data_IF_585112836096
#
_entry.id   IF_585112836096
#
_cell.length_a   1.000
_cell.length_b   1.000
_cell.length_c   1.000
_cell.angle_alpha   90.00
_cell.angle_beta   90.00
_cell.angle_gamma   90.00
#
_symmetry.space_group_name_H-M   'P 1'
#
loop_
_entity.id
_entity.type
_entity.pdbx_description
1 polymer ?
#
# COMPACT_ATOMS: atom_id res chain seq x y z
N UNK A 1 11.31 72.65 -15.09
CA UNK A 1 10.78 71.27 -13.65
C UNK A 1 11.39 70.02 -14.53
N UNK A 2 12.51 69.65 -13.87
CA UNK A 2 12.98 68.41 -14.63
C UNK A 2 12.64 67.32 -13.46
N UNK A 3 11.65 66.18 -13.39
CA UNK A 3 11.35 64.87 -12.86
C UNK A 3 12.12 63.61 -13.23
N UNK A 4 13.47 63.57 -12.65
CA UNK A 4 13.90 62.48 -12.58
C UNK A 4 13.20 61.10 -12.16
N UNK A 5 13.21 60.12 -13.09
CA UNK A 5 12.38 58.79 -12.65
C UNK A 5 14.06 58.07 -12.04
N UNK A 6 13.55 57.94 -11.03
CA UNK A 6 14.63 56.18 -10.21
C UNK A 6 13.82 55.37 -10.80
N UNK A 7 14.89 54.54 -11.61
CA UNK A 7 14.79 53.05 -12.17
C UNK A 7 14.98 52.24 -10.79
N UNK A 8 14.50 51.83 -10.04
CA UNK A 8 15.06 50.62 -9.07
C UNK A 8 15.79 49.86 -9.77
N UNK A 9 17.03 49.13 -9.90
CA UNK A 9 17.24 47.84 -10.49
C UNK A 9 17.26 47.08 -9.04
N UNK A 10 15.98 46.22 -9.35
CA UNK A 10 15.45 44.67 -8.56
C UNK A 10 16.85 43.67 -9.16
N UNK A 11 17.54 43.42 -8.22
CA UNK A 11 19.08 42.96 -8.07
C UNK A 11 18.02 41.18 -7.73
N UNK A 12 17.67 40.64 -9.29
CA UNK A 12 17.20 38.97 -9.44
C UNK A 12 18.41 38.44 -8.83
N UNK A 13 18.22 38.10 -7.32
CA UNK A 13 19.08 37.09 -6.98
C UNK A 13 18.85 35.46 -7.46
N UNK A 14 19.52 35.26 -8.53
CA UNK A 14 19.21 33.94 -9.26
C UNK A 14 20.31 33.08 -8.47
N UNK A 15 20.17 32.18 -7.20
CA UNK A 15 21.11 31.06 -6.86
C UNK A 15 21.40 30.45 -7.73
N UNK A 16 23.02 30.48 -7.63
CA UNK A 16 23.75 29.42 -8.92
C UNK A 16 23.09 28.38 -8.39
N UNK A 17 22.50 27.23 -8.72
CA UNK A 17 22.05 26.31 -8.50
C UNK A 17 23.73 25.44 -8.94
N UNK A 18 24.40 24.72 -7.90
CA UNK A 18 25.64 23.90 -8.42
C UNK A 18 25.54 23.34 -9.41
N UNK A 19 26.46 23.57 -10.89
CA UNK A 19 26.55 22.74 -11.79
C UNK A 19 27.02 21.56 -11.51
N UNK A 20 27.26 21.13 -10.43
CA UNK A 20 28.12 20.20 -9.51
C UNK A 20 27.11 19.07 -9.05
N UNK A 21 27.27 17.30 -10.09
CA UNK A 21 26.16 16.60 -9.73
C UNK A 21 26.62 15.77 -8.43
N UNK A 22 26.38 15.20 -7.79
CA UNK A 22 26.76 14.27 -6.57
C UNK A 22 27.35 13.15 -7.20
N UNK A 23 28.06 12.00 -7.06
CA UNK A 23 27.98 10.78 -7.70
C UNK A 23 28.00 9.59 -6.77
N UNK A 24 27.00 8.91 -6.46
CA UNK A 24 26.31 7.98 -5.26
C UNK A 24 27.83 6.87 -6.13
N UNK A 25 28.38 5.98 -5.41
CA UNK A 25 29.65 4.33 -6.00
C UNK A 25 28.97 3.39 -4.91
N UNK A 26 28.24 2.53 -5.43
CA UNK A 26 28.05 1.42 -4.63
C UNK A 26 28.56 0.23 -5.25
N UNK A 27 29.65 0.10 -4.45
CA UNK A 27 31.10 -0.99 -4.40
C UNK A 27 30.11 -2.54 -3.70
N UNK A 28 29.99 -3.53 -4.70
CA UNK A 28 29.47 -4.20 -4.18
C UNK A 28 30.29 -6.12 -4.19
N UNK A 29 30.86 -5.97 -3.16
CA UNK A 29 31.47 -7.34 -3.16
C UNK A 29 30.85 -9.04 -3.06
N UNK A 30 30.73 -9.24 -3.61
CA UNK A 30 30.56 -10.81 -3.97
C UNK A 30 28.87 -10.60 -4.79
N UNK A 31 28.82 -9.87 -5.72
CA UNK A 31 27.42 -9.56 -6.61
C UNK A 31 26.92 -10.78 -7.04
N UNK A 32 25.44 -11.06 -6.92
CA UNK A 32 24.75 -11.78 -7.68
C UNK A 32 24.55 -11.29 -8.81
N UNK A 33 24.78 -12.55 -9.86
CA UNK A 33 24.65 -11.90 -11.47
C UNK A 33 23.55 -11.53 -11.54
N UNK A 34 22.91 -10.36 -12.75
CA UNK A 34 21.91 -10.13 -13.14
C UNK A 34 21.09 -9.49 -11.42
N UNK A 35 21.55 -8.74 -10.27
CA UNK A 35 20.92 -8.21 -9.41
C UNK A 35 21.12 -6.62 -9.48
N UNK A 36 20.14 -5.95 -9.96
CA UNK A 36 20.41 -4.16 -9.85
C UNK A 36 19.79 -3.60 -8.34
N UNK A 37 20.42 -2.76 -8.29
CA UNK A 37 20.31 -2.00 -7.22
C UNK A 37 19.26 -1.02 -7.26
N UNK A 38 17.89 -0.86 -6.37
CA UNK A 38 17.32 -0.27 -6.66
C UNK A 38 17.38 0.77 -5.49
N UNK A 39 16.97 2.49 -6.07
CA UNK A 39 16.90 3.75 -4.97
C UNK A 39 16.04 4.11 -4.76
N UNK A 40 14.90 3.92 -4.07
CA UNK A 40 13.88 4.68 -3.42
C UNK A 40 14.35 6.44 -3.04
N UNK A 41 13.49 7.34 -3.83
CA UNK A 41 14.02 8.71 -3.76
C UNK A 41 12.44 9.16 -2.49
N UNK A 42 12.33 9.38 -1.70
CA UNK A 42 11.12 9.60 -0.66
C UNK A 42 10.88 11.06 -0.79
N UNK A 43 11.44 11.77 -1.15
CA UNK A 43 10.78 13.71 -1.43
C UNK A 43 10.06 13.37 -2.95
N UNK A 44 10.49 12.60 -3.84
CA UNK A 44 9.91 12.78 -4.88
C UNK A 44 9.17 11.48 -5.68
N UNK A 45 8.91 10.33 -5.00
CA UNK A 45 8.42 9.11 -5.21
C UNK A 45 9.21 8.56 -6.00
N UNK A 46 10.04 8.89 -7.04
CA UNK A 46 10.70 8.01 -8.15
C UNK A 46 11.94 6.95 -7.34
N UNK A 47 11.91 6.22 -8.49
CA UNK A 47 12.84 4.96 -8.20
C UNK A 47 14.16 4.76 -9.46
N UNK A 48 15.20 4.82 -8.76
CA UNK A 48 16.02 4.36 -9.82
C UNK A 48 16.48 2.98 -10.10
N UNK A 49 16.33 2.38 -11.06
CA UNK A 49 17.43 0.95 -11.18
C UNK A 49 18.54 1.18 -11.68
N UNK A 50 19.60 0.80 -10.95
CA UNK A 50 20.68 1.34 -11.60
C UNK A 50 21.48 -0.64 -11.80
N UNK A 51 21.71 -0.41 -12.93
CA UNK A 51 22.51 -2.09 -13.14
C UNK A 51 24.24 -2.05 -12.42
N UNK A 52 24.33 -3.24 -11.77
CA UNK A 52 25.71 -3.45 -11.39
C UNK A 52 26.51 -4.49 -12.13
N UNK A 53 27.66 -3.32 -12.49
CA UNK A 53 28.49 -3.90 -13.41
C UNK A 53 30.00 -4.05 -12.54
N UNK A 54 30.23 -5.46 -13.13
CA UNK A 54 32.02 -5.98 -12.31
C UNK A 54 31.48 -5.50 -10.47
N UNK A 55 30.85 -5.56 -10.03
CA UNK A 55 30.31 -5.21 -8.55
C UNK A 55 30.36 -3.82 -8.39
N UNK A 56 30.04 -2.53 -9.40
CA UNK A 56 29.91 -1.42 -9.08
C UNK A 56 28.44 -0.91 -9.59
N UNK A 57 28.21 0.05 -9.15
CA UNK A 57 27.04 0.45 -9.13
C UNK A 57 27.24 2.13 -9.28
N UNK A 58 26.88 2.93 -10.43
CA UNK A 58 27.21 4.07 -9.91
C UNK A 58 25.93 5.20 -10.41
N UNK A 59 25.61 6.27 -9.73
CA UNK A 59 24.71 7.32 -10.33
C UNK A 59 24.78 8.86 -10.03
N UNK A 60 24.62 9.79 -10.82
CA UNK A 60 25.02 10.77 -10.67
C UNK A 60 23.27 11.26 -10.50
N UNK A 61 23.26 12.43 -9.85
CA UNK A 61 22.25 13.26 -9.89
C UNK A 61 22.31 14.82 -8.74
N UNK A 62 21.18 15.69 -9.34
CA UNK A 62 21.98 17.43 -9.47
C UNK A 62 20.72 18.10 -8.93
N UNK A 63 19.49 17.73 -9.11
CA UNK A 63 18.17 17.80 -9.17
C UNK A 63 17.14 17.94 -7.78
N UNK A 64 17.94 17.67 -6.78
CA UNK A 64 17.25 17.08 -5.54
C UNK A 64 17.24 17.70 -4.69
N UNK A 65 16.87 17.99 -3.53
CA UNK A 65 16.90 18.47 -2.11
C UNK A 65 17.74 17.20 -1.56
N UNK A 66 18.52 17.40 -0.10
CA UNK A 66 19.28 16.68 0.77
C UNK A 66 17.53 15.66 1.47
N UNK A 67 18.04 14.33 0.96
CA UNK A 67 16.83 13.29 1.79
C UNK A 67 17.17 11.94 2.09
N UNK A 68 16.55 11.54 3.20
CA UNK A 68 16.87 9.95 2.79
C UNK A 68 16.25 9.35 1.69
N UNK A 69 17.03 8.32 1.09
CA UNK A 69 16.31 7.36 0.31
C UNK A 69 16.46 6.07 0.87
N UNK A 70 16.14 5.25 0.16
CA UNK A 70 16.00 3.70 0.52
C UNK A 70 16.52 3.01 -0.34
N UNK A 71 17.31 1.90 0.05
CA UNK A 71 18.45 1.58 -0.79
C UNK A 71 17.62 -0.35 -1.15
N UNK A 72 17.44 -0.93 -1.76
CA UNK A 72 17.69 -2.45 -1.80
C UNK A 72 18.30 -2.75 -2.79
N UNK A 73 18.94 -3.94 -2.56
CA UNK A 73 19.99 -4.96 -3.33
C UNK A 73 19.41 -6.08 -3.15
N UNK A 74 18.39 -6.83 -3.81
CA UNK A 74 18.05 -7.83 -4.24
C UNK A 74 16.63 -8.24 -3.26
N UNK A 75 16.09 -9.31 -2.68
CA UNK A 75 14.48 -9.29 -2.37
C UNK A 75 14.59 -8.91 -1.02
N UNK A 76 15.73 -9.07 -0.14
CA UNK A 76 15.50 -8.99 1.04
C UNK A 76 16.40 -8.29 1.86
N UNK A 77 17.15 -7.31 0.92
CA UNK A 77 18.71 -6.30 1.65
C UNK A 77 18.18 -5.27 1.46
N UNK A 78 18.13 -4.23 2.55
CA UNK A 78 17.25 -2.53 2.14
C UNK A 78 18.37 -2.21 3.24
N UNK A 79 18.33 -0.92 3.09
CA UNK A 79 19.04 0.36 3.90
C UNK A 79 18.57 1.66 3.79
N UNK A 80 18.83 2.76 4.74
CA UNK A 80 18.40 3.98 4.27
C UNK A 80 19.80 4.45 4.51
N UNK A 81 19.83 5.47 3.44
CA UNK A 81 21.03 6.66 3.49
C UNK A 81 20.58 8.09 3.52
N UNK A 82 21.17 8.88 3.50
CA UNK A 82 20.78 10.19 3.36
C UNK A 82 22.10 10.94 2.43
N UNK A 83 21.28 11.47 1.60
CA UNK A 83 22.09 11.67 -0.04
C UNK A 83 21.86 13.20 0.08
N UNK A 84 23.18 14.38 -0.60
CA UNK A 84 23.00 15.91 -1.01
C UNK A 84 23.70 15.55 -2.28
N UNK A 85 22.68 16.65 -3.02
CA UNK A 85 23.04 16.75 -4.12
C UNK A 85 24.33 16.95 -4.77
N UNK A 86 25.61 17.84 -4.10
CA UNK A 86 26.40 18.20 -4.28
C UNK A 86 27.80 17.51 -3.89
N UNK A 87 27.20 16.55 -2.99
CA UNK A 87 28.01 15.30 -2.26
C UNK A 87 28.48 13.94 -2.68
N UNK A 88 29.38 13.87 -3.63
CA UNK A 88 29.89 12.57 -4.08
C UNK A 88 29.60 11.59 -2.21
N UNK A 89 29.45 10.31 -2.86
CA UNK A 89 29.46 9.31 -1.54
C UNK A 89 29.60 7.96 -2.00
N UNK A 90 30.75 7.34 -1.53
CA UNK A 90 31.36 5.79 -2.10
C UNK A 90 30.24 5.00 -0.81
N UNK A 91 29.92 4.01 -1.03
CA UNK A 91 28.93 3.00 -0.37
C UNK A 91 29.53 1.47 -0.74
N UNK A 92 30.46 1.28 0.40
CA UNK A 92 30.67 -0.71 0.50
C UNK A 92 29.20 -1.38 0.71
N UNK A 93 29.17 -2.70 -0.14
CA UNK A 93 28.31 -3.23 0.71
C UNK A 93 28.80 -5.13 0.59
N UNK A 94 28.88 -5.90 1.11
CA UNK A 94 29.19 -7.18 1.11
C UNK A 94 27.97 -7.82 1.00
N UNK A 95 27.77 -8.58 -0.38
CA UNK A 95 26.26 -8.91 -0.92
C UNK A 95 25.94 -10.62 0.53
N UNK A 96 27.04 -10.94 0.73
CA UNK A 96 26.99 -12.45 1.78
C UNK A 96 27.01 -11.69 2.96
N UNK A 97 27.66 -11.14 3.66
CA UNK A 97 27.38 -10.51 5.26
C UNK A 97 26.81 -9.65 5.53
N UNK A 98 26.31 -9.16 4.27
CA UNK A 98 25.42 -7.50 4.50
C UNK A 98 25.85 -7.00 5.26
N UNK A 99 27.24 -6.52 5.66
CA UNK A 99 28.55 -5.25 5.97
C UNK A 99 28.04 -4.26 5.24
N UNK A 100 27.87 -2.94 5.76
CA UNK A 100 27.89 -1.83 5.01
C UNK A 100 28.78 -0.56 5.55
N UNK A 101 29.82 0.07 4.96
CA UNK A 101 30.44 0.90 5.14
C UNK A 101 30.29 1.87 3.96
N UNK A 102 30.75 3.46 4.07
CA UNK A 102 30.73 4.45 3.26
C UNK A 102 32.26 5.55 3.88
N UNK A 103 32.20 5.88 2.72
CA UNK A 103 33.01 7.16 2.75
C UNK A 103 32.83 8.39 1.80
N UNK A 104 32.86 9.51 1.87
CA UNK A 104 32.76 10.75 0.96
C UNK A 104 32.38 11.92 2.25
N UNK A 105 32.34 12.62 1.79
CA UNK A 105 32.36 14.10 2.80
C UNK A 105 30.93 14.49 3.56
N UNK A 106 30.06 13.23 3.24
CA UNK A 106 28.78 12.99 4.33
C UNK A 106 29.02 11.62 4.87
N UNK A 107 30.00 11.33 4.81
CA UNK A 107 29.99 9.85 5.10
C UNK A 107 29.61 9.96 6.90
N UNK A 108 29.79 10.75 7.52
CA UNK A 108 29.60 11.02 9.35
C UNK A 108 27.79 10.21 9.44
N UNK A 109 27.00 11.36 8.49
CA UNK A 109 25.89 11.02 8.58
C UNK A 109 25.40 9.81 8.22
N UNK A 110 25.80 8.81 7.53
CA UNK A 110 25.36 7.36 6.40
C UNK A 110 26.18 6.53 7.57
N UNK A 111 27.22 6.90 8.35
CA UNK A 111 27.87 6.20 9.28
C UNK A 111 27.11 5.99 10.70
N UNK A 112 26.40 6.86 10.84
CA UNK A 112 25.39 7.09 12.33
C UNK A 112 23.82 5.89 11.69
N UNK A 113 23.56 6.15 10.49
CA UNK A 113 22.20 5.86 10.06
C UNK A 113 22.85 4.08 9.72
N UNK A 114 23.34 3.92 9.42
CA UNK A 114 24.04 2.46 8.81
C UNK A 114 24.76 1.87 10.31
N UNK A 115 25.05 1.98 11.21
CA UNK A 115 26.03 1.55 12.14
C UNK A 115 25.21 2.03 13.66
N UNK A 116 24.54 3.11 13.93
CA UNK A 116 23.51 3.40 15.14
C UNK A 116 22.43 1.95 15.55
N UNK A 117 23.03 1.23 16.62
CA UNK A 117 22.29 0.06 17.20
C UNK A 117 20.57 0.90 17.43
N UNK A 118 19.39 1.29 16.52
CA UNK A 118 18.61 1.36 17.14
C UNK A 118 17.88 1.08 17.66
N UNK A 119 17.13 1.13 19.34
CA UNK A 119 16.30 0.79 20.07
C UNK A 119 14.68 1.12 19.08
N UNK A 120 14.36 -0.61 19.13
CA UNK A 120 12.81 -1.09 18.07
C UNK A 120 11.97 -1.65 19.47
N UNK A 121 10.68 -1.10 19.39
CA UNK A 121 9.53 -1.53 20.23
C UNK A 121 9.57 -3.29 20.02
N UNK A 122 9.62 -3.64 20.57
CA UNK A 122 9.14 -5.76 20.68
C UNK A 122 7.91 -5.86 20.08
N UNK A 123 7.55 -6.34 18.97
CA UNK A 123 6.69 -6.87 18.57
C UNK A 123 5.09 -7.24 20.11
N UNK A 124 6.00 -8.39 20.75
CA UNK A 124 5.14 -8.63 21.62
C UNK A 124 4.66 -7.79 22.66
N UNK A 125 5.46 -6.89 22.49
CA UNK A 125 4.90 -5.71 23.80
C UNK A 125 3.72 -5.10 23.63
N UNK A 126 2.94 -5.41 22.33
CA UNK A 126 1.21 -4.76 22.35
C UNK A 126 0.81 -6.34 23.18
N UNK A 127 1.61 -7.19 23.66
CA UNK A 127 0.34 -7.83 25.03
C UNK A 127 0.87 -7.27 26.53
N UNK A 128 1.45 -6.09 26.43
CA UNK A 128 1.20 -5.64 27.61
C UNK A 128 0.37 -4.50 27.96
N UNK A 129 -0.26 -3.92 28.67
CA UNK A 129 -1.58 -3.59 29.32
C UNK A 129 -1.03 -1.78 28.95
N UNK A 130 -2.27 -1.16 28.46
CA UNK A 130 -2.05 0.40 27.93
C UNK A 130 -0.75 1.33 28.52
N UNK A 131 -1.26 1.27 29.80
CA UNK A 131 0.21 2.26 30.27
C UNK A 131 1.59 1.16 30.25
N UNK A 132 1.70 0.77 30.12
CA UNK A 132 3.31 -0.21 30.28
C UNK A 132 3.96 -0.39 28.76
N UNK A 133 2.78 -0.43 27.89
CA UNK A 133 2.82 -0.30 26.44
C UNK A 133 3.25 0.72 26.16
N UNK A 134 2.38 2.17 26.55
CA UNK A 134 3.16 3.54 26.16
C UNK A 134 4.35 3.82 26.55
N UNK A 135 4.54 3.15 28.54
CA UNK A 135 6.21 3.55 28.56
C UNK A 135 7.31 2.88 28.32
N UNK A 136 6.66 1.71 27.76
CA UNK A 136 7.97 0.75 26.37
C UNK A 136 8.47 1.63 25.68
N UNK A 137 7.37 2.17 24.78
CA UNK A 137 7.28 3.12 23.50
C UNK A 137 7.84 4.16 23.79
N UNK A 138 7.90 5.05 25.34
CA UNK A 138 8.52 6.37 25.21
C UNK A 138 9.86 6.14 25.67
N UNK A 139 10.02 5.07 26.46
CA UNK A 139 11.54 4.30 26.82
C UNK A 139 11.98 4.28 25.74
N UNK A 140 11.64 3.47 24.43
CA UNK A 140 12.90 3.33 23.28
C UNK A 140 13.19 4.72 22.20
N UNK A 141 11.79 5.74 22.31
CA UNK A 141 12.18 6.62 21.95
C UNK A 141 12.93 7.27 22.61
N UNK A 142 12.51 8.20 24.16
CA UNK A 142 14.14 8.25 24.75
C UNK A 142 15.58 7.66 24.47
N UNK A 143 15.78 6.45 24.16
CA UNK A 143 16.80 5.68 24.21
C UNK A 143 17.56 6.51 22.89
N UNK A 144 16.94 6.38 21.61
CA UNK A 144 17.33 6.80 20.68
C UNK A 144 17.56 8.17 20.53
N UNK A 145 16.50 9.35 21.50
CA UNK A 145 17.11 10.60 20.78
C UNK A 145 18.65 10.89 21.78
N UNK A 146 19.02 9.82 22.96
CA UNK A 146 20.10 10.07 23.67
C UNK A 146 21.19 9.50 22.54
N UNK A 147 21.12 8.70 21.73
CA UNK A 147 21.94 8.16 20.77
C UNK A 147 22.34 9.18 20.04
N UNK A 148 21.13 10.04 19.01
CA UNK A 148 21.39 11.11 18.49
C UNK A 148 22.07 12.28 18.83
N UNK A 149 21.48 12.29 20.41
CA UNK A 149 22.26 13.83 21.13
C UNK A 149 23.91 13.41 21.56
N UNK A 150 24.02 12.06 21.43
CA UNK A 150 25.56 11.73 21.33
C UNK A 150 26.26 11.72 20.11
N UNK A 151 25.80 11.63 19.18
CA UNK A 151 26.42 11.74 17.88
C UNK A 151 27.14 13.14 17.31
N UNK A 152 28.67 13.61 16.79
CA UNK A 152 28.85 14.50 15.97
C UNK A 152 28.10 14.59 14.91
N UNK A 153 27.25 15.38 14.51
CA UNK A 153 26.00 15.56 13.35
C UNK A 153 25.50 17.11 12.92
N UNK A 154 25.14 17.09 12.07
CA UNK A 154 25.17 18.73 11.88
C UNK A 154 23.74 19.22 12.43
N UNK A 155 23.17 20.36 12.87
CA UNK A 155 22.22 20.62 13.69
C UNK A 155 20.72 20.37 12.76
N UNK A 156 21.17 20.83 11.71
CA UNK A 156 19.86 20.72 10.75
C UNK A 156 19.55 19.27 10.58
N UNK A 157 20.65 18.26 10.30
CA UNK A 157 20.34 16.90 10.44
C UNK A 157 19.90 16.35 11.56
N UNK A 158 20.50 16.70 12.56
CA UNK A 158 19.76 16.35 14.22
C UNK A 158 18.10 16.48 13.96
N UNK A 159 18.00 17.79 13.72
CA UNK A 159 16.50 18.63 13.56
C UNK A 159 15.59 16.96 12.76
N UNK A 160 16.06 16.64 11.76
CA UNK A 160 15.20 15.99 10.91
C UNK A 160 15.01 14.54 11.21
N UNK A 161 16.51 14.08 11.49
CA UNK A 161 16.58 13.15 12.38
C UNK A 161 15.62 13.07 14.22
N UNK A 162 15.50 13.42 14.37
CA UNK A 162 14.77 13.68 15.83
C UNK A 162 13.23 13.36 15.22
N UNK A 163 12.65 13.90 14.53
CA UNK A 163 11.43 13.53 13.72
C UNK A 163 11.03 11.67 13.06
N UNK A 164 12.29 11.57 12.06
CA UNK A 164 12.40 10.25 12.00
C UNK A 164 12.36 9.33 12.81
N UNK A 165 12.92 9.37 13.88
CA UNK A 165 13.19 8.48 15.08
C UNK A 165 12.16 8.52 15.99
N UNK A 166 11.20 9.78 15.88
CA UNK A 166 9.38 9.77 16.76
C UNK A 166 9.08 8.65 15.82
N UNK A 167 8.39 8.73 14.54
CA UNK A 167 8.15 7.52 13.98
C UNK A 167 8.52 5.96 13.57
N UNK A 168 9.81 5.73 13.91
CA UNK A 168 10.82 4.95 13.53
C UNK A 168 10.41 3.91 14.90
N UNK A 169 10.58 5.06 16.49
CA UNK A 169 10.07 4.25 17.75
C UNK A 169 8.88 3.99 18.07
N UNK A 170 7.92 4.77 17.45
CA UNK A 170 6.17 4.39 17.56
C UNK A 170 5.81 3.81 16.48
N UNK A 171 6.50 3.32 15.47
CA UNK A 171 6.00 2.71 14.50
C UNK A 171 4.90 1.60 14.27
N UNK A 172 4.78 0.77 15.49
CA UNK A 172 3.57 0.00 15.80
C UNK A 172 2.55 0.42 16.92
N UNK A 173 2.88 1.83 17.07
CA UNK A 173 1.57 2.19 18.69
C UNK A 173 0.40 2.12 17.85
N UNK A 174 0.04 2.92 16.23
CA UNK A 174 -1.18 2.69 15.83
C UNK A 174 -1.56 1.38 15.99
N UNK A 175 -0.93 0.28 15.64
CA UNK A 175 -1.53 -1.26 15.35
C UNK A 175 -1.78 -1.67 17.14
N UNK A 176 -1.39 -1.64 18.01
CA UNK A 176 -1.77 -1.62 19.50
C UNK A 176 -2.86 -1.82 19.65
N UNK A 177 -4.03 -1.36 19.05
CA UNK A 177 -5.77 -1.70 19.46
C UNK A 177 -5.77 -2.61 18.55
N UNK A 178 -5.28 -3.59 17.59
CA UNK A 178 -5.94 -4.72 16.64
C UNK A 178 -4.71 -5.91 17.05
N UNK A 179 -3.50 -5.90 17.67
CA UNK A 179 -2.16 -6.33 17.89
C UNK A 179 -2.69 -6.97 19.67
N UNK A 180 -3.22 -6.26 20.20
CA UNK A 180 -3.30 -6.29 21.85
C UNK A 180 -4.15 -7.53 21.86
N UNK A 181 -5.67 -7.30 21.43
CA UNK A 181 -6.44 -8.24 21.51
C UNK A 181 -6.27 -9.72 20.87
N UNK A 182 -5.72 -9.56 19.76
CA UNK A 182 -4.95 -10.83 19.23
C UNK A 182 -4.15 -11.37 20.22
N UNK A 183 -3.20 -10.99 20.20
CA UNK A 183 -2.17 -11.51 21.66
C UNK A 183 -2.60 -11.59 22.91
N UNK A 184 -4.05 -11.69 23.83
CA UNK A 184 -4.40 -11.57 24.33
C UNK A 184 -5.61 -12.39 24.89
N UNK A 185 -5.79 -13.19 23.38
CA UNK A 185 -7.16 -13.76 22.97
C UNK A 185 -8.36 -13.31 23.66
N UNK A 186 -8.45 -11.76 23.34
CA UNK A 186 -9.42 -10.97 23.66
C UNK A 186 -10.84 -11.09 22.86
N UNK A 187 -12.08 -11.41 22.92
CA UNK A 187 -13.08 -11.28 21.85
C UNK A 187 -13.52 -10.22 21.47
N UNK A 188 -12.94 -9.04 22.31
CA UNK A 188 -12.97 -7.52 21.94
C UNK A 188 -12.10 -6.49 23.03
N UNK A 189 -11.85 -5.22 22.17
CA UNK A 189 -11.17 -4.48 22.73
C UNK A 189 -11.12 -2.92 22.21
N UNK A 190 -11.48 -1.90 23.05
CA UNK A 190 -11.25 -0.52 22.82
C UNK A 190 -10.50 -0.33 23.82
N UNK A 191 -9.31 0.90 22.95
CA UNK A 191 -8.85 1.50 23.74
C UNK A 191 -8.98 2.56 24.54
N UNK A 192 -8.62 2.87 25.64
CA UNK A 192 -8.74 3.83 26.47
C UNK A 192 -8.34 5.11 26.02
N UNK A 193 -8.99 6.01 26.57
CA UNK A 193 -8.45 7.68 26.63
C UNK A 193 -6.97 8.17 26.86
N UNK A 194 -6.29 7.22 27.90
CA UNK A 194 -4.98 7.50 28.04
C UNK A 194 -4.22 7.20 26.73
N UNK A 195 -4.70 6.07 25.71
CA UNK A 195 -3.90 5.89 24.73
C UNK A 195 -4.51 6.12 23.74
N UNK A 196 -5.86 6.74 23.42
CA UNK A 196 -5.99 7.79 22.53
C UNK A 196 -5.63 8.77 22.52
N UNK A 197 -5.31 9.87 23.74
CA UNK A 197 -5.02 11.07 23.72
C UNK A 197 -3.19 10.63 23.58
N UNK A 198 -2.73 10.26 23.56
CA UNK A 198 -1.17 9.52 23.26
C UNK A 198 -0.66 9.44 21.64
N UNK A 199 -2.14 9.13 21.23
CA UNK A 199 -2.31 8.94 20.06
C UNK A 199 -2.53 9.86 18.98
N UNK A 200 -3.27 11.01 19.99
CA UNK A 200 -3.23 12.33 19.16
C UNK A 200 -1.68 13.25 19.11
N UNK A 201 -1.64 12.85 20.06
CA UNK A 201 -0.34 13.64 20.37
C UNK A 201 1.30 13.13 19.37
N UNK A 202 1.08 11.85 18.97
CA UNK A 202 1.63 11.16 18.29
C UNK A 202 1.67 11.41 16.46
N UNK A 203 0.75 11.67 16.29
CA UNK A 203 0.02 12.26 14.93
C UNK A 203 0.30 13.32 14.43
N UNK A 204 1.42 13.57 14.16
CA UNK A 204 1.89 14.44 13.47
C UNK A 204 1.72 14.97 12.21
N UNK A 205 1.28 15.82 12.19
CA UNK A 205 0.82 16.36 10.59
C UNK A 205 2.40 17.62 10.18
N UNK A 206 3.15 17.06 9.20
CA UNK A 206 4.33 17.73 8.93
C UNK A 206 4.70 17.40 7.29
N UNK A 207 4.55 18.04 6.24
CA UNK A 207 4.86 17.97 4.91
C UNK A 207 6.53 17.27 4.76
N UNK A 208 7.42 17.95 5.68
CA UNK A 208 8.62 17.56 5.87
C UNK A 208 8.88 16.33 6.47
N UNK A 209 7.97 15.68 6.57
CA UNK A 209 8.51 13.91 7.41
C UNK A 209 7.69 13.14 5.77
N UNK A 210 7.23 13.66 5.19
CA UNK A 210 6.80 12.80 3.83
C UNK A 210 8.06 12.43 3.45
N UNK A 211 9.23 13.10 3.46
CA UNK A 211 10.39 12.22 3.05
C UNK A 211 11.37 11.34 3.99
N UNK A 212 10.19 10.71 4.48
CA UNK A 212 10.55 9.60 5.84
C UNK A 212 10.19 8.15 5.16
N UNK A 213 10.96 7.02 5.45
CA UNK A 213 10.51 6.12 4.78
C UNK A 213 9.04 5.14 5.34
N UNK A 214 9.36 6.09 6.68
CA UNK A 214 8.35 4.80 7.55
C UNK A 214 6.85 5.95 7.82
N UNK A 215 7.22 7.09 7.73
CA UNK A 215 5.92 8.03 8.16
C UNK A 215 4.73 7.82 7.33
N UNK A 216 4.95 7.84 6.11
CA UNK A 216 3.57 7.62 5.77
C UNK A 216 2.36 6.39 5.97
N UNK A 217 3.42 5.28 5.98
CA UNK A 217 2.60 4.68 6.93
C UNK A 217 2.22 4.68 8.35
N UNK A 218 2.70 4.70 8.90
CA UNK A 218 3.00 5.34 10.49
C UNK A 218 1.84 6.45 10.77
N UNK A 219 1.65 7.34 9.56
CA UNK A 219 0.72 8.37 9.47
C UNK A 219 -1.20 7.63 8.94
N UNK A 220 -0.68 6.63 7.95
CA UNK A 220 -2.25 5.98 7.90
C UNK A 220 -2.59 5.21 8.59
N UNK A 221 -1.84 4.31 9.68
CA UNK A 221 -2.32 3.67 10.82
C UNK A 221 -3.38 4.54 11.59
N UNK A 222 -2.05 5.39 11.38
CA UNK A 222 -2.47 6.77 12.80
C UNK A 222 -3.84 7.51 12.97
N UNK A 223 -4.34 7.53 11.46
CA UNK A 223 -5.31 8.33 10.79
C UNK A 223 -6.72 7.19 11.18
N UNK A 224 -6.24 5.64 10.41
CA UNK A 224 -7.34 5.09 10.59
C UNK A 224 -7.45 4.85 12.29
N UNK A 225 -6.42 4.47 13.10
CA UNK A 225 -6.59 4.19 14.73
C UNK A 225 -7.82 5.04 15.03
N UNK A 226 -7.72 6.66 14.78
CA UNK A 226 -8.48 7.23 15.44
C UNK A 226 -9.33 7.68 14.34
N UNK A 227 -9.96 7.33 13.15
CA UNK A 227 -11.17 7.42 12.52
C UNK A 227 -12.35 6.70 12.60
N UNK A 228 -11.57 5.38 12.54
CA UNK A 228 -12.69 4.20 12.46
C UNK A 228 -13.00 3.75 13.94
N UNK A 229 -14.26 4.40 13.66
CA UNK A 229 -14.92 3.69 15.22
C UNK A 229 -16.33 2.88 14.80
N UNK A 230 -16.24 2.18 13.81
CA UNK A 230 -17.02 1.02 13.42
C UNK A 230 -18.39 1.34 12.75
N UNK A 231 -18.51 3.01 11.91
CA UNK A 231 -19.40 3.60 11.10
C UNK A 231 -18.84 2.86 9.57
N UNK A 232 -19.36 3.84 8.76
CA UNK A 232 -18.65 4.10 7.22
C UNK A 232 -16.93 4.40 7.13
N UNK A 233 -16.54 3.78 7.60
CA UNK A 233 -14.86 3.62 6.64
C UNK A 233 -14.60 5.16 5.98
N UNK A 234 -15.09 4.90 5.03
CA UNK A 234 -14.64 6.16 4.34
C UNK A 234 -15.04 7.58 4.42
N UNK A 235 -16.10 7.11 5.08
CA UNK A 235 -17.21 8.44 5.73
C UNK A 235 -15.91 9.16 6.66
N UNK A 236 -15.59 8.26 7.72
CA UNK A 236 -15.05 8.66 8.87
C UNK A 236 -13.37 8.97 8.62
N UNK A 237 -13.27 8.55 7.52
CA UNK A 237 -11.55 8.74 6.77
C UNK A 237 -11.89 9.94 6.75
N UNK A 238 -12.65 10.94 5.83
CA UNK A 238 -13.07 11.48 5.25
C UNK A 238 -13.09 13.02 5.85
N UNK A 239 -13.85 12.60 6.90
CA UNK A 239 -14.42 13.24 8.05
C UNK A 239 -13.33 13.77 8.98
N UNK A 240 -12.21 12.66 9.27
CA UNK A 240 -10.95 13.13 10.63
C UNK A 240 -9.94 13.50 9.58
N UNK A 241 -9.75 13.74 8.12
CA UNK A 241 -8.38 14.43 7.41
C UNK A 241 -9.21 15.75 7.00
N UNK A 242 -10.04 16.16 6.78
CA UNK A 242 -10.62 17.28 6.64
C UNK A 242 -10.47 18.25 8.23
N UNK A 243 -11.49 17.49 9.40
CA UNK A 243 -11.00 18.07 10.14
C UNK A 243 -9.40 18.34 11.34
N UNK A 244 -8.27 17.34 10.78
CA UNK A 244 -7.49 17.37 11.47
C UNK A 244 -6.13 17.16 10.40
N UNK A 245 -6.27 17.36 8.75
CA UNK A 245 -5.02 17.39 8.30
C UNK A 245 -4.75 18.42 7.67
N UNK A 246 -4.41 19.32 8.11
CA UNK A 246 -4.62 21.03 7.22
C UNK A 246 -3.29 21.25 6.37
N UNK A 247 -2.07 20.66 6.27
CA UNK A 247 -1.61 21.10 5.39
C UNK A 247 -1.93 19.77 3.97
N UNK A 248 -1.47 20.68 2.79
CA UNK A 248 -2.12 20.45 1.99
C UNK A 248 -1.33 19.07 1.15
N UNK A 249 0.07 19.11 1.05
CA UNK A 249 1.39 18.41 0.76
C UNK A 249 0.55 16.68 1.59
N UNK A 250 0.57 16.66 2.89
CA UNK A 250 0.08 15.96 4.08
C UNK A 250 -1.17 15.16 3.21
N UNK A 251 -1.98 15.99 3.13
CA UNK A 251 -3.80 15.64 2.76
C UNK A 251 -3.28 15.05 1.41
N UNK A 252 -3.09 15.57 0.54
CA UNK A 252 -2.67 15.02 -0.89
C UNK A 252 -2.22 13.50 -0.61
N UNK A 253 -1.42 13.57 0.08
CA UNK A 253 -0.73 12.30 0.32
C UNK A 253 -1.44 11.21 0.81
N UNK A 254 -1.96 11.46 2.17
CA UNK A 254 -2.79 10.18 2.02
C UNK A 254 -4.28 10.03 1.94
N UNK A 255 -5.00 11.23 1.40
CA UNK A 255 -5.99 11.19 0.40
C UNK A 255 -5.62 9.95 -1.45
N UNK A 256 -4.53 9.97 -1.18
CA UNK A 256 -4.09 9.30 -2.78
C UNK A 256 -3.92 8.05 -2.03
N UNK A 257 -2.96 7.85 -0.78
CA UNK A 257 -2.69 6.37 -0.29
C UNK A 257 -3.62 5.68 -0.28
N UNK A 258 -4.84 6.39 0.53
CA UNK A 258 -6.02 5.88 1.07
C UNK A 258 -7.17 5.51 0.01
N UNK A 259 -7.34 6.54 -0.90
CA UNK A 259 -8.35 5.99 -1.74
C UNK A 259 -8.28 5.57 -3.28
N UNK A 260 -7.03 5.60 -3.55
CA UNK A 260 -6.62 4.93 -4.56
C UNK A 260 -6.64 3.82 -4.33
N UNK A 261 -5.76 3.16 -3.24
CA UNK A 261 -6.24 1.57 -2.60
C UNK A 261 -7.14 1.18 -3.29
N UNK A 262 -8.49 1.89 -3.13
CA UNK A 262 -9.78 1.42 -2.70
C UNK A 262 -9.81 1.13 -3.64
N UNK A 263 -10.35 2.45 -4.83
CA UNK A 263 -10.76 2.64 -6.63
C UNK A 263 -9.79 1.68 -7.07
N UNK A 264 -8.55 1.52 -7.26
CA UNK A 264 -7.57 0.65 -7.76
C UNK A 264 -8.09 -1.29 -7.91
N UNK A 265 -8.86 -1.68 -6.62
CA UNK A 265 -9.28 -2.72 -6.72
C UNK A 265 -10.73 -3.14 -6.13
N UNK A 266 -11.27 -1.92 -6.10
CA UNK A 266 -12.70 -2.33 -5.83
C UNK A 266 -13.48 -1.34 -7.28
N UNK A 267 -12.79 -1.36 -7.48
CA UNK A 267 -13.79 0.07 -8.74
C UNK A 267 -14.31 1.03 -8.49
N UNK A 268 -15.30 1.72 -9.48
CA UNK A 268 -15.78 3.33 -9.44
C UNK A 268 -17.30 2.69 -8.74
N UNK A 269 -17.67 1.50 -8.70
CA UNK A 269 -19.24 1.46 -8.07
C UNK A 269 -19.27 1.54 -6.84
N UNK A 270 -20.35 2.47 -6.43
CA UNK A 270 -20.59 3.04 -4.84
C UNK A 270 -19.09 4.04 -4.18
N UNK A 271 -18.29 4.21 -5.04
CA UNK A 271 -17.08 4.96 -4.76
C UNK A 271 -16.63 6.35 -5.10
N UNK A 272 -18.29 6.99 -6.18
CA UNK A 272 -18.53 8.40 -6.77
C UNK A 272 -17.85 9.01 -5.93
N UNK A 273 -18.21 9.14 -4.29
CA UNK A 273 -18.13 10.26 -3.37
C UNK A 273 -16.39 10.38 -3.15
N UNK A 274 -15.95 9.00 -2.94
CA UNK A 274 -14.22 9.31 -2.97
C UNK A 274 -13.53 9.37 -3.76
N UNK A 275 -14.19 9.09 -5.45
CA UNK A 275 -13.41 9.73 -6.85
C UNK A 275 -13.69 11.46 -6.61
N UNK A 276 -14.42 12.21 -5.95
CA UNK A 276 -14.73 13.50 -6.13
C UNK A 276 -14.03 13.97 -4.99
N UNK A 277 -13.86 13.01 -3.70
CA UNK A 277 -13.15 13.71 -2.61
C UNK A 277 -11.39 13.59 -3.02
N UNK A 278 -11.05 12.75 -4.04
CA UNK A 278 -9.68 12.31 -3.98
C UNK A 278 -9.30 13.91 -5.31
N UNK A 279 -9.86 14.11 -6.41
CA UNK A 279 -10.33 14.94 -7.14
C UNK A 279 -9.96 16.46 -6.67
N UNK A 280 -10.72 16.64 -5.53
CA UNK A 280 -10.77 17.62 -4.90
C UNK A 280 -9.44 17.96 -4.02
N UNK A 281 -8.93 17.02 -3.41
CA UNK A 281 -7.80 16.62 -2.57
C UNK A 281 -6.26 16.56 -2.49
N UNK A 282 -5.79 15.99 -4.13
CA UNK A 282 -4.96 15.38 -4.41
C UNK A 282 -4.23 16.61 -5.14
N UNK A 283 -2.98 16.65 -5.02
CA UNK A 283 -2.52 18.35 -5.62
C UNK A 283 -1.20 17.81 -6.53
N UNK A 284 -0.94 16.50 -6.57
CA UNK A 284 0.29 15.80 -6.97
C UNK A 284 -0.39 15.15 -8.56
N UNK A 285 0.30 15.54 -9.65
CA UNK A 285 -0.21 15.75 -10.74
C UNK A 285 0.11 13.98 -11.74
N UNK A 286 1.38 13.34 -11.32
CA UNK A 286 1.33 11.91 -11.57
C UNK A 286 0.76 11.46 -10.98
N UNK A 287 0.47 11.46 -9.57
CA UNK A 287 -0.36 10.73 -8.75
C UNK A 287 -2.31 10.85 -9.69
N UNK A 288 -2.51 11.96 -10.17
CA UNK A 288 -4.21 12.18 -10.50
C UNK A 288 -3.64 11.50 -11.82
N UNK A 289 -3.01 11.57 -12.80
CA UNK A 289 -2.65 11.15 -14.08
C UNK A 289 -2.94 9.61 -14.01
N UNK A 290 -2.26 8.82 -13.19
CA UNK A 290 -2.36 7.54 -12.66
C UNK A 290 -3.66 6.92 -11.93
N UNK A 291 -4.44 8.27 -11.41
CA UNK A 291 -5.81 7.68 -10.87
C UNK A 291 -7.00 7.98 -12.12
N UNK A 292 -6.56 8.97 -12.37
CA UNK A 292 -7.60 8.81 -13.54
C UNK A 292 -7.61 8.07 -14.82
N UNK A 293 -6.38 7.66 -15.49
CA UNK A 293 -6.26 6.30 -16.04
C UNK A 293 -7.00 4.77 -14.99
N UNK A 294 -6.62 5.03 -14.19
CA UNK A 294 -7.39 4.30 -13.38
C UNK A 294 -8.75 3.96 -13.25
N UNK A 295 -9.15 5.27 -13.38
CA UNK A 295 -10.80 5.26 -13.81
C UNK A 295 -11.60 4.80 -15.12
N UNK A 296 -10.54 5.87 -15.40
CA UNK A 296 -10.75 4.99 -17.29
C UNK A 296 -10.69 3.63 -17.61
N UNK A 297 -9.80 2.88 -16.75
CA UNK A 297 -10.25 1.38 -17.06
C UNK A 297 -11.65 0.81 -16.12
N UNK A 298 -11.62 1.23 -15.13
CA UNK A 298 -13.07 0.82 -14.27
C UNK A 298 -14.26 1.32 -15.13
N UNK A 299 -14.43 2.10 -15.87
CA UNK A 299 -15.51 2.95 -16.55
C UNK A 299 -16.22 1.28 -17.33
N UNK A 300 -15.51 1.01 -17.87
CA UNK A 300 -15.59 -0.25 -18.83
C UNK A 300 -16.30 -1.61 -18.25
N UNK A 301 -16.61 -1.21 -16.55
CA UNK A 301 -16.94 -2.18 -15.60
C UNK A 301 -18.33 -2.13 -14.54
N UNK A 302 -18.23 -0.78 -15.36
CA UNK A 302 -19.30 -0.47 -14.66
C UNK A 302 -20.79 -1.47 -14.79
N UNK A 303 -21.28 -1.20 -13.40
CA UNK A 303 -22.96 -1.86 -13.46
C UNK A 303 -23.63 -1.46 -14.86
N UNK A 304 -24.63 -2.25 -15.29
CA UNK A 304 -25.08 -2.14 -16.75
C UNK A 304 -24.52 -2.31 -17.51
N UNK A 305 -23.05 -2.68 -18.24
CA UNK A 305 -21.92 -3.02 -19.07
C UNK A 305 -22.07 -4.42 -19.36
N UNK A 306 -21.83 -4.62 -20.49
CA UNK A 306 -21.66 -6.25 -20.65
C UNK A 306 -20.48 -6.58 -20.06
N UNK A 307 -20.63 -7.54 -19.65
CA UNK A 307 -19.51 -8.34 -18.83
C UNK A 307 -18.30 -8.83 -19.94
N UNK A 308 -16.61 -8.73 -19.88
CA UNK A 308 -15.52 -9.69 -20.27
C UNK A 308 -16.45 -10.95 -20.28
N UNK A 309 -16.21 -11.40 -21.41
CA UNK A 309 -16.24 -13.13 -21.55
C UNK A 309 -15.48 -13.64 -21.13
N UNK A 310 -15.72 -15.68 -20.76
CA UNK A 310 -14.99 -16.38 -20.69
C UNK A 310 -14.93 -17.35 -21.40
N UNK A 311 -14.52 -18.28 -21.78
CA UNK A 311 -14.21 -19.94 -22.39
C UNK A 311 -13.96 -20.69 -21.44
N UNK A 312 -14.06 -21.84 -20.79
CA UNK A 312 -13.59 -22.56 -19.96
C UNK A 312 -13.25 -23.67 -19.45
N UNK A 313 -12.45 -24.76 -19.57
CA UNK A 313 -12.82 -26.51 -19.56
C UNK A 313 -13.41 -26.61 -18.32
N UNK A 314 -14.72 -27.34 -17.90
CA UNK A 314 -14.75 -27.92 -16.38
C UNK A 314 -13.86 -28.78 -16.29
N UNK A 315 -13.49 -29.66 -14.84
CA UNK A 315 -13.20 -31.10 -14.35
C UNK A 315 -12.89 -32.36 -15.64
N UNK A 316 -13.91 -31.98 -16.08
CA UNK A 316 -14.44 -33.35 -17.66
C UNK A 316 -13.79 -33.01 -19.23
N UNK A 317 -13.03 -31.47 -19.36
CA UNK A 317 -12.50 -31.08 -20.35
C UNK A 317 -13.47 -30.37 -21.06
N UNK A 318 -14.95 -30.00 -20.80
CA UNK A 318 -16.32 -29.92 -21.68
C UNK A 318 -15.83 -28.12 -21.53
N UNK A 319 -16.04 -27.54 -22.39
CA UNK A 319 -15.92 -26.08 -22.49
C UNK A 319 -17.41 -25.59 -22.22
N UNK A 320 -17.50 -24.41 -21.24
CA UNK A 320 -18.32 -23.64 -20.98
C UNK A 320 -17.99 -22.01 -21.15
N UNK A 321 -18.97 -21.16 -21.52
CA UNK A 321 -18.71 -20.30 -21.88
C UNK A 321 -19.70 -19.23 -21.16
N UNK A 322 -19.28 -17.99 -20.91
CA UNK A 322 -20.62 -17.17 -20.00
C UNK A 322 -21.72 -16.84 -21.20
N UNK A 323 -21.53 -17.20 -22.49
CA UNK A 323 -22.78 -17.06 -23.05
C UNK A 323 -23.77 -18.47 -23.02
N UNK A 324 -23.32 -19.32 -22.70
CA UNK A 324 -24.00 -20.80 -22.29
C UNK A 324 -24.67 -20.73 -21.13
N UNK A 325 -24.42 -19.33 -20.06
CA UNK A 325 -25.39 -19.14 -18.77
C UNK A 325 -26.42 -17.88 -18.77
N UNK A 326 -26.27 -17.40 -20.19
CA UNK A 326 -27.31 -16.81 -19.96
C UNK A 326 -28.93 -16.83 -19.52
N UNK A 327 -29.97 -16.00 -19.58
CA UNK A 327 -30.81 -16.48 -18.98
C UNK A 327 -31.42 -16.46 -17.19
N UNK A 328 -30.04 -16.81 -16.42
CA UNK A 328 -30.03 -16.56 -15.01
C UNK A 328 -29.24 -15.81 -14.60
N UNK A 329 -29.20 -15.10 -13.25
CA UNK A 329 -27.65 -14.53 -12.96
C UNK A 329 -26.79 -15.26 -12.56
N UNK A 330 -25.52 -14.62 -12.36
CA UNK A 330 -24.59 -15.40 -12.76
C UNK A 330 -23.08 -14.75 -11.23
N UNK A 331 -23.41 -15.93 -10.33
CA UNK A 331 -22.27 -15.26 -9.23
C UNK A 331 -21.36 -16.18 -9.62
N UNK A 332 -19.89 -15.31 -9.44
CA UNK A 332 -18.72 -16.04 -10.05
C UNK A 332 -17.42 -15.62 -8.77
N UNK A 333 -16.85 -16.88 -8.54
CA UNK A 333 -15.59 -16.52 -7.49
C UNK A 333 -14.77 -16.76 -8.51
N UNK A 334 -13.86 -16.09 -8.61
CA UNK A 334 -11.88 -15.97 -9.10
C UNK A 334 -11.31 -16.61 -7.74
N UNK A 335 -10.93 -17.72 -7.66
CA UNK A 335 -10.12 -18.77 -6.35
C UNK A 335 -9.18 -19.37 -7.24
N UNK A 336 -8.28 -19.74 -6.21
CA UNK A 336 -7.10 -20.78 -6.32
C UNK A 336 -6.98 -21.82 -5.29
N UNK A 337 -6.99 -22.50 -5.40
CA UNK A 337 -6.29 -23.86 -4.48
C UNK A 337 -5.33 -23.73 -3.21
N UNK A 338 -4.26 -22.85 -3.59
CA UNK A 338 -3.37 -22.35 -2.92
C UNK A 338 -3.66 -21.08 -2.25
N UNK A 339 -4.59 -20.39 -2.33
CA UNK A 339 -5.38 -19.14 -1.87
C UNK A 339 -5.99 -19.29 -0.61
N UNK A 340 -5.75 -19.19 0.39
CA UNK A 340 -5.82 -19.61 2.18
C UNK A 340 -7.55 -18.57 2.42
N UNK A 341 -7.17 -17.32 1.86
CA UNK A 341 -8.80 -16.77 1.81
C UNK A 341 -9.49 -17.06 1.23
N UNK A 342 -9.46 -17.42 -0.08
CA UNK A 342 -10.62 -18.63 -0.96
C UNK A 342 -11.34 -19.53 0.30
N UNK A 343 -9.95 -20.26 -0.23
CA UNK A 343 -10.98 -21.16 1.03
C UNK A 343 -11.54 -21.39 2.30
N UNK A 344 -11.32 -19.68 2.59
CA UNK A 344 -12.21 -20.02 4.08
C UNK A 344 -13.73 -19.43 3.70
N UNK A 345 -13.61 -19.00 2.21
CA UNK A 345 -15.10 -18.47 1.63
C UNK A 345 -16.36 -19.87 1.59
N UNK A 346 -15.18 -21.04 1.01
CA UNK A 346 -16.05 -22.14 0.83
C UNK A 346 -17.12 -22.32 1.37
N UNK A 347 -16.90 -22.68 2.96
CA UNK A 347 -18.24 -22.89 3.59
C UNK A 347 -19.95 -22.00 3.35
N UNK A 348 -19.48 -20.76 3.14
CA UNK A 348 -20.16 -19.85 3.10
C UNK A 348 -20.65 -19.45 1.94
N UNK A 349 -19.76 -20.38 0.54
CA UNK A 349 -20.13 -20.04 -0.84
C UNK A 349 -21.39 -21.73 -0.92
N UNK A 350 -21.09 -22.73 -0.31
CA UNK A 350 -21.77 -24.22 -0.15
C UNK A 350 -22.87 -23.66 0.44
N UNK A 351 -23.84 -22.87 1.26
CA UNK A 351 -24.94 -22.53 1.89
C UNK A 351 -25.43 -22.08 1.45
N UNK A 352 -24.73 -20.73 0.33
CA UNK A 352 -25.58 -20.08 -0.47
C UNK A 352 -25.88 -20.94 -1.62
N UNK A 353 -25.19 -21.41 -2.38
CA UNK A 353 -25.79 -22.23 -3.47
C UNK A 353 -26.52 -23.49 -2.46
N UNK A 354 -26.93 -24.15 -1.72
CA UNK A 354 -27.99 -24.93 -0.86
C UNK A 354 -29.17 -23.74 -1.06
N UNK A 355 -28.85 -22.80 0.13
CA UNK A 355 -29.91 -21.44 0.49
C UNK A 355 -30.71 -21.45 -1.27
N UNK A 356 -29.98 -20.93 -2.11
CA UNK A 356 -30.59 -20.44 -3.36
C UNK A 356 -30.63 -21.94 -4.56
N UNK A 357 -31.29 -22.64 -4.20
CA UNK A 357 -31.20 -24.11 -5.25
C UNK A 357 -32.40 -24.17 -6.05
N UNK A 358 -32.05 -24.42 -7.11
CA UNK A 358 -33.49 -24.15 -8.17
C UNK A 358 -34.04 -22.46 -8.22
N UNK A 359 -33.13 -21.84 -7.88
CA UNK A 359 -33.77 -20.34 -7.93
C UNK A 359 -32.79 -19.70 -9.26
N UNK A 360 -32.67 -18.70 -10.21
CA UNK A 360 -32.44 -18.10 -11.29
C UNK A 360 -30.96 -17.64 -11.15
N UNK A 361 -29.95 -18.21 -10.68
CA UNK A 361 -28.87 -18.05 -10.70
C UNK A 361 -27.85 -19.00 -10.80
N UNK A 362 -26.65 -18.88 -11.48
CA UNK A 362 -26.14 -19.88 -11.59
C UNK A 362 -24.97 -19.56 -10.32
N UNK A 363 -24.18 -20.70 -9.70
CA UNK A 363 -22.63 -20.28 -8.98
C UNK A 363 -21.74 -21.07 -9.62
N UNK A 364 -20.51 -19.68 -10.02
CA UNK A 364 -19.57 -20.35 -11.24
C UNK A 364 -18.06 -20.17 -10.10
N UNK A 365 -17.15 -20.76 -10.13
CA UNK A 365 -15.60 -21.15 -9.71
C UNK A 365 -15.22 -20.84 -11.05
N UNK A 366 -14.14 -19.87 -10.54
CA UNK A 366 -13.09 -19.55 -11.98
C UNK A 366 -11.56 -19.74 -11.54
N UNK A 367 -11.48 -20.78 -11.21
CA UNK A 367 -10.07 -21.22 -10.68
C UNK A 367 -9.03 -20.59 -11.25
N UNK A 368 -7.96 -19.98 -11.11
CA UNK A 368 -6.49 -19.02 -12.06
C UNK A 368 -5.53 -20.04 -11.46
N UNK A 369 -5.74 -21.18 -11.35
CA UNK A 369 -4.63 -22.17 -10.99
C UNK A 369 -3.70 -22.31 -11.86
N UNK A 370 -2.65 -21.94 -12.02
CA UNK A 370 -1.39 -22.42 -13.03
C UNK A 370 -1.29 -23.83 -13.30
N UNK A 371 -1.20 -24.66 -11.77
CA UNK A 371 -1.43 -26.24 -11.86
C UNK A 371 -2.56 -26.83 -11.95
N UNK A 372 -3.34 -26.74 -13.19
CA UNK A 372 -4.36 -27.84 -13.26
C UNK A 372 -4.59 -28.91 -12.82
N UNK A 373 -3.77 -29.87 -12.79
CA UNK A 373 -4.09 -31.08 -12.27
C UNK A 373 -4.25 -30.85 -10.41
N UNK A 374 -3.85 -30.21 -9.95
CA UNK A 374 -4.06 -29.40 -8.26
C UNK A 374 -5.07 -29.07 -8.08
N UNK A 375 -6.02 -28.40 -9.14
CA UNK A 375 -7.10 -28.11 -9.36
C UNK A 375 -8.38 -29.07 -9.66
N UNK A 376 -8.13 -29.77 -10.15
CA UNK A 376 -8.91 -31.01 -10.81
C UNK A 376 -8.74 -31.65 -9.00
N UNK A 377 -7.73 -32.29 -8.65
CA UNK A 377 -7.72 -33.28 -7.54
C UNK A 377 -8.26 -32.42 -6.14
N UNK A 378 -8.56 -31.49 -6.14
CA UNK A 378 -9.13 -30.38 -5.70
C UNK A 378 -10.73 -30.63 -5.79
N UNK A 379 -11.31 -30.53 -7.08
CA UNK A 379 -12.42 -30.60 -7.47
C UNK A 379 -13.14 -31.56 -6.96
N UNK A 380 -12.56 -33.12 -7.62
CA UNK A 380 -12.47 -34.30 -7.46
C UNK A 380 -13.32 -34.78 -5.74
N UNK A 381 -12.69 -34.06 -4.93
CA UNK A 381 -12.92 -34.27 -3.38
C UNK A 381 -14.55 -34.15 -2.98
N UNK A 382 -15.32 -33.84 -3.84
CA UNK A 382 -16.52 -33.47 -4.37
C UNK A 382 -17.35 -32.43 -3.24
N UNK A 383 -17.03 -31.34 -2.12
CA UNK A 383 -17.17 -30.94 -1.67
C UNK A 383 -17.59 -29.40 -1.95
N UNK A 384 -16.99 -29.25 -3.20
CA UNK A 384 -16.98 -27.97 -4.23
C UNK A 384 -18.43 -27.67 -4.99
N UNK A 385 -19.42 -27.17 -5.10
CA UNK A 385 -20.54 -27.22 -5.74
C UNK A 385 -20.61 -26.46 -6.68
N UNK A 386 -21.66 -26.28 -7.90
CA UNK A 386 -21.32 -25.31 -8.60
C UNK A 386 -21.19 -25.36 -10.33
N UNK A 387 -20.92 -24.69 -10.77
CA UNK A 387 -19.97 -24.82 -11.91
C UNK A 387 -18.66 -24.49 -12.04
N UNK A 388 -17.56 -25.37 -11.35
CA UNK A 388 -16.06 -25.06 -11.60
C UNK A 388 -15.51 -25.74 -13.22
N UNK A 389 -14.51 -24.00 -13.26
CA UNK A 389 -14.04 -23.73 -14.50
C UNK A 389 -12.09 -23.79 -14.19
N UNK A 390 -11.45 -24.03 -14.95
CA UNK A 390 -10.00 -23.65 -14.73
C UNK A 390 -9.74 -22.79 -15.86
N UNK A 391 -9.53 -20.98 -15.82
CA UNK A 391 -9.30 -20.40 -16.39
C UNK A 391 -7.59 -19.79 -16.42
N UNK A 392 -7.10 -20.61 -15.93
CA UNK A 392 -5.14 -20.37 -15.26
C UNK A 392 -4.98 -18.78 -14.80
N UNK A 393 -3.96 -18.67 -14.77
CA UNK A 393 -3.69 -17.07 -13.88
C UNK A 393 -3.85 -15.93 -14.87
N UNK A 394 -3.01 -15.93 -16.12
CA UNK A 394 -3.13 -15.05 -16.74
C UNK A 394 -4.10 -14.89 -18.05
N UNK A 395 -5.85 -15.18 -17.73
CA UNK A 395 -6.28 -15.23 -18.66
C UNK A 395 -6.91 -13.69 -18.88
N UNK A 396 -7.61 -13.50 -19.96
CA UNK A 396 -8.01 -12.14 -20.42
C UNK A 396 -9.14 -11.52 -19.89
N UNK A 397 -9.89 -12.65 -19.46
CA UNK A 397 -11.27 -12.20 -18.19
C UNK A 397 -10.44 -11.45 -17.08
N UNK A 398 -9.14 -12.17 -16.62
CA UNK A 398 -8.64 -11.64 -15.66
C UNK A 398 -8.44 -10.02 -15.78
N UNK A 399 -7.26 -10.11 -16.62
CA UNK A 399 -7.21 -8.75 -17.77
C UNK A 399 -7.93 -7.47 -17.21
N UNK A 400 -8.89 -7.85 -17.99
CA UNK A 400 -10.24 -7.37 -18.48
C UNK A 400 -11.17 -6.96 -17.08
N UNK A 401 -11.17 -8.02 -16.37
CA UNK A 401 -11.92 -7.37 -14.79
C UNK A 401 -10.39 -6.88 -13.70
N UNK A 402 -9.57 -6.43 -14.16
CA UNK A 402 -8.62 -5.49 -13.48
C UNK A 402 -8.46 -6.12 -11.99
N UNK A 403 -8.52 -7.95 -12.40
CA UNK A 403 -8.11 -8.67 -11.16
C UNK A 403 -6.55 -8.86 -11.01
N UNK A 404 -6.45 -7.98 -9.33
CA UNK A 404 -5.15 -8.31 -8.79
C UNK A 404 -5.11 -8.82 -7.89
N UNK A 405 -5.91 -9.46 -7.25
CA UNK A 405 -5.82 -10.47 -6.16
C UNK A 405 -6.87 -11.45 -6.18
N UNK A 406 -6.75 -12.12 -5.39
CA UNK A 406 -8.10 -12.87 -4.82
C UNK A 406 -8.47 -13.20 -3.37
N UNK A 407 -9.34 -14.13 -3.05
CA UNK A 407 -10.80 -14.10 -3.58
C UNK A 407 -11.37 -12.76 -3.93
N UNK A 408 -11.76 -12.95 -5.43
CA UNK A 408 -12.96 -12.08 -6.14
C UNK A 408 -14.32 -12.38 -6.68
N UNK A 409 -14.85 -11.83 -6.25
CA UNK A 409 -16.44 -11.95 -6.15
C UNK A 409 -17.08 -11.17 -7.62
N UNK A 410 -18.12 -11.57 -9.00
CA UNK A 410 -18.60 -10.47 -9.43
C UNK A 410 -20.31 -11.43 -9.71
N UNK A 411 -21.04 -10.22 -9.93
CA UNK A 411 -22.47 -10.74 -10.11
C UNK A 411 -22.77 -10.43 -11.44
N UNK A 412 -23.29 -11.11 -12.23
CA UNK A 412 -24.05 -10.19 -13.38
C UNK A 412 -25.51 -10.52 -13.49
N UNK A 413 -25.93 -9.82 -14.34
CA UNK A 413 -27.11 -10.31 -14.87
C UNK A 413 -27.27 -11.28 -15.63
N UNK A 414 -29.28 -11.59 -16.07
CA UNK A 414 -29.65 -12.95 -16.86
C UNK A 414 -29.08 -12.80 -18.08
N UNK A 415 -28.58 -11.21 -18.89
CA UNK A 415 -28.12 -10.99 -20.09
C UNK A 415 -26.58 -10.95 -20.32
N UNK A 416 -25.92 -11.49 -18.82
CA UNK A 416 -24.45 -11.19 -18.64
C UNK A 416 -23.56 -9.91 -18.57
N UNK A 417 -24.45 -9.02 -18.11
CA UNK A 417 -23.95 -7.73 -18.03
C UNK A 417 -23.91 -7.72 -16.15
N UNK A 418 -23.12 -6.51 -16.14
CA UNK A 418 -22.49 -6.46 -14.70
C UNK A 418 -23.62 -5.91 -13.65
N UNK A 419 -23.74 -6.93 -13.25
CA UNK A 419 -24.55 -5.91 -11.45
C UNK A 419 -23.58 -5.18 -10.46
N UNK A 420 -22.44 -6.35 -10.36
CA UNK A 420 -21.77 -5.72 -9.51
C UNK A 420 -20.26 -6.34 -9.98
N UNK A 421 -19.02 -5.58 -10.63
CA UNK A 421 -17.75 -5.99 -11.13
C UNK A 421 -16.82 -6.55 -9.34
N UNK A 422 -17.27 -6.14 -8.73
CA UNK A 422 -16.87 -6.50 -7.41
C UNK A 422 -17.37 -6.84 -6.13
N UNK A 423 -18.68 -7.63 -6.27
CA UNK A 423 -19.52 -8.06 -5.17
C UNK A 423 -19.38 -8.89 -4.20
N UNK A 424 -19.91 -8.50 -2.61
CA UNK A 424 -20.12 -9.00 -1.87
C UNK A 424 -19.07 -10.11 -1.44
N UNK A 425 -18.64 -10.95 -0.88
CA UNK A 425 -18.26 -12.14 -0.49
C UNK A 425 -19.54 -13.13 0.32
N UNK A 426 -19.30 -14.58 -0.33
CA UNK A 426 -20.44 -15.08 0.33
C UNK A 426 -20.35 -15.46 1.91
N UNK A 427 -19.37 -14.73 2.28
CA UNK A 427 -19.37 -14.20 4.36
C UNK A 427 -19.91 -12.86 4.66
N UNK A 428 -20.20 -12.26 3.61
CA UNK A 428 -20.62 -10.99 3.87
C UNK A 428 -22.58 -11.07 3.90
N UNK A 429 -23.04 -10.92 4.70
CA UNK A 429 -24.66 -10.85 4.80
C UNK A 429 -25.19 -10.23 3.52
N UNK A 430 -24.73 -9.05 3.28
CA UNK A 430 -24.96 -7.99 2.04
C UNK A 430 -25.29 -8.88 0.93
N UNK A 431 -24.46 -10.17 0.57
CA UNK A 431 -24.79 -10.66 -0.41
C UNK A 431 -26.14 -11.44 -0.95
N UNK A 432 -26.88 -11.88 0.48
CA UNK A 432 -28.10 -12.25 0.58
C UNK A 432 -29.28 -11.57 0.67
N UNK A 433 -29.01 -10.24 0.46
CA UNK A 433 -29.93 -9.42 0.48
C UNK A 433 -30.22 -9.00 -0.92
N UNK A 434 -28.72 -8.79 -1.74
CA UNK A 434 -29.30 -8.41 -3.42
C UNK A 434 -29.24 -9.69 -3.83
N UNK A 435 -29.25 -10.91 -3.60
CA UNK A 435 -29.80 -12.33 -4.47
C UNK A 435 -31.11 -12.33 -3.75
N UNK A 436 -31.78 -11.61 -2.75
CA UNK A 436 -33.35 -11.82 -2.63
C UNK A 436 -33.84 -10.59 -3.03
N UNK A 437 -33.14 -9.45 -3.68
CA UNK A 437 -33.58 -7.99 -4.43
C UNK A 437 -33.68 -8.70 -5.51
N UNK A 438 -33.17 -9.24 -6.25
CA UNK A 438 -32.47 -9.70 -7.65
C UNK A 438 -33.92 -10.78 -8.15
N UNK A 439 -33.65 -11.93 -7.59
CA UNK A 439 -34.73 -12.89 -7.86
C UNK A 439 -36.24 -12.96 -6.85
N UNK A 440 -36.32 -11.59 -6.52
CA UNK A 440 -37.74 -11.10 -6.48
C UNK A 440 -38.95 -10.80 -7.73
N UNK A 441 -37.92 -10.48 -8.59
CA UNK A 441 -38.45 -10.01 -9.90
C UNK A 441 -37.99 -10.99 -11.00
#
# INVERSE_FOLDING_TARGET
MNKKRIFGAALSLCAAMSMYAGTYTFKIANPKEGTKLEIQWRATGETDLVEVKNGVATISKNDFTAQYVKIYYGVRFSFIMYLEADKDLTVNIDAQTRELSCTGPSDEINKYLLHTPFAVVDPNAAGKEEADYIKTSDSVYNVNLELLKKADLPTNFKRLEKKRLLFKSYSRFPLYPSHHPFLKKLDSYKPTSLFMNKMKELTVVDAECLNFADYGYYLMDAIQCQAFQGGDSNKEFMAFVDANVKDAKVKSYVTDSYIYDIVSKRGLDGNDELVDYYRKNVIDKKAMEKFDATCKQWEILRAGSPSPSFNAPDVNGKMVSLSSLKGKYVYIDVWATWCGPCRGELPYMTKLEEQYAGKDIHFVGLSCDSNKSAWEKRIQKGDIKGIQLCIGPNSDFMQKYIIKGIPRFILLDRDGRIVKANAPRPSDPNITKIFDELLKN
#
